data_IF_272005175210
#
_entry.id   IF_272005175210
#
_cell.length_a   1.000
_cell.length_b   1.000
_cell.length_c   1.000
_cell.angle_alpha   90.00
_cell.angle_beta   90.00
_cell.angle_gamma   90.00
#
_symmetry.space_group_name_H-M   'P 1'
#
loop_
_entity.id
_entity.type
_entity.pdbx_description
1 polymer ?
#
# COMPACT_ATOMS: atom_id res chain seq x y z
N UNK A 1 -0.85 8.73 15.36
CA UNK A 1 -0.76 7.81 14.22
C UNK A 1 -2.17 8.75 13.58
N UNK A 2 -2.35 9.44 13.02
CA UNK A 2 -3.68 10.44 12.24
C UNK A 2 -3.67 10.15 10.94
N UNK A 3 -3.62 9.61 10.35
CA UNK A 3 -3.46 10.06 8.57
C UNK A 3 -3.69 8.55 7.78
N UNK A 4 -4.39 7.58 8.31
CA UNK A 4 -5.04 6.48 7.56
C UNK A 4 -6.47 6.74 7.46
N UNK A 5 -7.11 6.84 6.06
CA UNK A 5 -8.73 7.08 5.66
C UNK A 5 -9.42 6.32 5.81
N UNK A 6 -8.87 4.87 5.51
CA UNK A 6 -9.30 3.74 5.22
C UNK A 6 -8.41 2.74 5.58
N UNK A 7 -9.30 1.47 6.33
CA UNK A 7 -8.37 0.23 6.57
C UNK A 7 -7.69 -0.37 5.92
N UNK A 8 -8.16 -0.08 4.48
CA UNK A 8 -7.11 -0.46 3.05
C UNK A 8 -6.08 0.16 2.78
N UNK A 9 -5.96 1.48 3.45
CA UNK A 9 -4.44 1.77 3.39
C UNK A 9 -3.48 1.70 4.96
N UNK A 10 -4.22 1.59 5.60
CA UNK A 10 -3.72 1.19 6.81
C UNK A 10 -3.03 -0.64 6.28
N UNK A 11 -3.45 -1.26 5.55
CA UNK A 11 -3.33 -2.60 5.66
C UNK A 11 -2.12 -2.59 4.42
N UNK A 12 -2.47 -1.55 3.53
CA UNK A 12 -1.05 -1.63 2.45
C UNK A 12 -0.14 -0.86 3.61
N UNK A 13 -0.16 0.04 3.93
CA UNK A 13 0.77 0.60 4.53
C UNK A 13 1.49 -0.17 5.86
N UNK A 14 1.19 -1.26 6.48
CA UNK A 14 1.73 -1.81 7.22
C UNK A 14 2.35 -3.35 6.83
N UNK A 15 1.53 -3.57 5.30
CA UNK A 15 2.22 -4.55 3.99
C UNK A 15 3.35 -4.10 4.23
N UNK A 16 3.91 -2.84 3.22
CA UNK A 16 5.03 -2.08 2.98
C UNK A 16 6.05 -2.21 3.85
N UNK A 17 5.80 -1.91 5.11
CA UNK A 17 6.69 -1.92 5.88
C UNK A 17 6.71 -3.15 6.35
N UNK A 18 6.03 -4.37 6.73
CA UNK A 18 6.44 -5.84 7.00
C UNK A 18 7.56 -6.71 5.80
N UNK A 19 7.20 -5.93 4.21
CA UNK A 19 8.03 -6.22 3.15
C UNK A 19 9.67 -4.97 2.90
N UNK A 20 9.48 -4.31 4.06
CA UNK A 20 11.16 -3.51 4.54
C UNK A 20 11.05 -2.42 3.40
N UNK A 21 10.05 -1.69 2.83
CA UNK A 21 9.86 -0.67 2.14
C UNK A 21 10.19 0.53 2.90
N UNK A 22 10.92 1.54 2.55
CA UNK A 22 11.11 2.47 3.40
C UNK A 22 10.34 3.61 2.80
N UNK A 23 9.05 3.65 3.86
CA UNK A 23 7.93 4.58 3.37
C UNK A 23 8.65 6.51 2.84
N UNK A 24 9.42 6.71 2.88
CA UNK A 24 10.10 8.30 2.71
C UNK A 24 10.39 7.81 0.66
N UNK A 25 10.43 6.82 0.54
CA UNK A 25 11.67 6.69 -0.74
C UNK A 25 10.12 6.44 -1.34
N UNK A 26 9.15 5.95 -1.42
CA UNK A 26 8.12 5.37 -2.25
C UNK A 26 6.41 6.47 -2.07
N UNK A 27 6.27 6.41 -3.30
CA UNK A 27 4.46 7.03 -3.41
C UNK A 27 3.77 6.20 -3.41
N UNK A 28 2.73 6.48 -2.16
CA UNK A 28 1.58 5.49 -1.67
C UNK A 28 0.17 6.25 -3.19
N UNK A 29 -0.65 5.60 -3.84
CA UNK A 29 -1.65 6.41 -4.44
C UNK A 29 -3.15 5.08 -4.18
N UNK A 30 -3.78 5.42 -3.05
CA UNK A 30 -4.74 4.73 -3.07
C UNK A 30 -6.14 4.72 -3.72
N UNK A 31 -6.93 3.77 -4.64
CA UNK A 31 -7.96 4.07 -5.35
C UNK A 31 -8.58 3.01 -4.89
N UNK A 32 -9.70 2.74 -3.88
CA UNK A 32 -10.49 2.25 -3.02
C UNK A 32 -10.09 1.20 -2.35
N UNK A 33 -9.55 -0.01 -2.59
CA UNK A 33 -9.25 -1.27 -1.92
C UNK A 33 -7.86 -1.62 -3.14
N UNK A 34 -7.80 -0.82 -3.93
CA UNK A 34 -6.13 -1.26 -4.75
C UNK A 34 -5.31 -0.22 -4.46
N UNK A 35 -3.65 0.11 -4.51
CA UNK A 35 -2.87 0.99 -4.07
C UNK A 35 -1.91 0.45 -4.71
N UNK A 36 -1.10 1.95 -5.72
CA UNK A 36 -0.39 1.61 -6.40
C UNK A 36 0.84 2.96 -5.73
N UNK A 37 1.99 1.45 -5.66
CA UNK A 37 3.26 2.45 -4.88
C UNK A 37 4.31 2.23 -5.99
N UNK A 38 5.18 3.64 -5.88
CA UNK A 38 5.70 3.89 -7.09
C UNK A 38 7.20 4.37 -6.62
N UNK A 39 8.47 3.75 -6.86
CA UNK A 39 9.66 4.77 -6.48
C UNK A 39 9.93 5.53 -7.34
N UNK A 40 11.23 5.87 -6.59
CA UNK A 40 11.72 7.04 -7.11
C UNK A 40 12.50 7.40 -8.65
N UNK A 41 12.23 5.69 -8.94
CA UNK A 41 12.79 5.04 -10.68
C UNK A 41 11.90 5.49 -11.39
N UNK A 42 10.55 5.61 -11.20
CA UNK A 42 9.24 5.71 -11.83
C UNK A 42 9.06 4.31 -12.18
N UNK A 43 9.32 3.19 -11.46
CA UNK A 43 8.76 2.09 -11.48
C UNK A 43 7.40 1.57 -10.33
N UNK A 44 6.84 0.79 -10.85
CA UNK A 44 5.22 0.59 -10.11
C UNK A 44 5.06 -0.41 -9.61
N UNK A 45 4.19 -0.56 -8.34
CA UNK A 45 4.14 -1.88 -7.65
C UNK A 45 2.25 -1.94 -7.15
N UNK A 46 1.65 -2.40 -8.31
CA UNK A 46 -0.06 -2.39 -7.71
C UNK A 46 0.07 -3.57 -7.18
N UNK A 47 -0.75 -3.06 -5.15
CA UNK A 47 -1.12 -4.24 -4.64
C UNK A 47 -2.60 -3.85 -3.99
N UNK A 48 -3.20 -4.86 -3.92
CA UNK A 48 -5.05 -4.78 -3.68
C UNK A 48 -5.19 -5.33 -2.28
N UNK A 49 -5.70 -4.89 -1.20
CA UNK A 49 -6.55 -4.79 0.06
C UNK A 49 -7.61 -5.66 -0.26
N UNK A 50 -8.01 -7.18 -0.59
CA UNK A 50 -8.93 -7.88 0.32
C UNK A 50 -9.85 -8.09 1.39
N UNK A 51 -10.98 -7.01 1.79
CA UNK A 51 -11.66 -7.31 2.49
C UNK A 51 -12.03 -8.36 3.49
N UNK A 52 -12.27 -9.60 2.13
CA UNK A 52 -12.74 -10.94 2.91
C UNK A 52 -11.48 -11.76 3.73
N UNK A 53 -10.51 -11.68 3.06
CA UNK A 53 -9.08 -12.09 3.78
C UNK A 53 -8.44 -11.08 5.11
N UNK A 54 -8.86 -9.73 4.82
CA UNK A 54 -8.27 -8.54 5.64
C UNK A 54 -6.39 -9.00 4.84
N UNK A 55 -6.11 -9.35 3.60
CA UNK A 55 -4.26 -9.12 3.30
C UNK A 55 -4.50 -8.47 2.22
N UNK A 56 -3.15 -7.61 1.61
CA UNK A 56 -2.47 -7.36 0.94
C UNK A 56 -2.26 -8.05 0.08
N UNK A 57 -2.51 -8.21 -1.15
CA UNK A 57 -2.10 -8.91 -2.75
C UNK A 57 -1.46 -8.29 -3.52
N UNK A 58 -0.81 -8.69 -4.16
CA UNK A 58 0.52 -8.31 -5.59
C UNK A 58 -0.53 -8.70 -6.41
N UNK A 59 -0.85 -7.78 -7.62
CA UNK A 59 -1.61 -7.51 -9.20
C UNK A 59 -0.49 -8.37 -10.03
#
# INVERSE_FOLDING_TARGET
MSGCKTIAEYAVKKWMENNGFIMSEFAVSMDGNTAQITDKRGDCLIVQYNPKSRKVEEE
#
